data_IF_501686533814
#
_entry.id   IF_501686533814
#
_cell.length_a   1.000
_cell.length_b   1.000
_cell.length_c   1.000
_cell.angle_alpha   90.00
_cell.angle_beta   90.00
_cell.angle_gamma   90.00
#
_symmetry.space_group_name_H-M   'P 1'
#
loop_
_entity.id
_entity.type
_entity.pdbx_description
1 polymer ?
#
# COMPACT_ATOMS: atom_id res chain seq x y z
N UNK A 1 24.30 0.07 -0.87
CA UNK A 1 23.42 0.96 -2.03
C UNK A 1 22.11 1.12 -1.53
N UNK A 2 21.92 2.38 -1.02
CA UNK A 2 20.69 3.20 -0.57
C UNK A 2 19.79 3.12 -1.56
N UNK A 3 18.82 1.92 -1.81
CA UNK A 3 18.12 1.97 -2.87
C UNK A 3 16.61 2.78 -2.23
N UNK A 4 16.39 3.97 -1.80
CA UNK A 4 15.26 4.96 -1.61
C UNK A 4 13.98 4.30 -2.57
N UNK A 5 13.33 3.27 -2.74
CA UNK A 5 12.44 3.04 -3.33
C UNK A 5 11.24 4.15 -3.26
N UNK A 6 11.09 4.53 -2.13
CA UNK A 6 9.92 5.96 -2.18
C UNK A 6 10.31 7.00 -1.47
N UNK A 7 10.37 7.82 -2.36
CA UNK A 7 10.79 9.84 -1.79
C UNK A 7 10.13 10.43 -1.22
N UNK A 8 11.04 11.24 -0.14
CA UNK A 8 9.99 12.05 0.97
C UNK A 8 8.75 12.64 0.44
N UNK A 9 8.59 12.88 -1.05
CA UNK A 9 7.15 13.39 -1.74
C UNK A 9 6.44 12.51 -1.41
N UNK A 10 6.64 11.35 -1.26
CA UNK A 10 5.29 10.47 -1.49
C UNK A 10 4.75 10.43 0.54
N UNK A 11 5.58 11.02 1.33
CA UNK A 11 4.86 11.17 2.70
C UNK A 11 3.78 12.84 2.58
N UNK A 12 4.34 12.90 1.80
CA UNK A 12 3.02 14.71 1.59
C UNK A 12 2.06 13.84 0.59
N UNK A 13 2.44 12.97 -0.19
CA UNK A 13 1.34 12.43 -0.88
C UNK A 13 0.81 11.59 0.00
N UNK A 14 0.79 11.03 1.03
CA UNK A 14 0.10 10.12 2.10
C UNK A 14 -0.52 10.81 2.81
N UNK A 15 -0.05 12.06 2.91
CA UNK A 15 -1.31 13.30 3.98
C UNK A 15 -2.45 13.29 3.18
N UNK A 16 -1.62 13.98 1.40
CA UNK A 16 -2.79 14.62 0.84
C UNK A 16 -3.73 13.07 0.24
N UNK A 17 -3.50 11.97 0.35
CA UNK A 17 -4.40 10.96 -0.25
C UNK A 17 -5.10 10.33 0.93
N UNK A 18 -4.70 10.95 1.88
CA UNK A 18 -6.03 10.47 3.67
C UNK A 18 -6.66 11.95 3.67
N UNK A 19 -6.32 12.84 3.52
CA UNK A 19 -7.37 13.94 3.61
C UNK A 19 -8.11 13.68 2.35
N UNK A 20 -7.48 13.64 1.29
CA UNK A 20 -8.83 13.53 0.17
C UNK A 20 -9.82 12.22 0.64
N UNK A 21 -9.59 11.34 0.64
CA UNK A 21 -10.10 9.63 0.94
C UNK A 21 -11.22 10.51 2.28
N UNK A 22 -10.83 11.07 3.64
CA UNK A 22 -11.87 11.72 4.33
C UNK A 22 -12.56 12.23 3.87
N UNK A 23 -11.95 13.56 2.64
CA UNK A 23 -12.93 14.46 2.50
C UNK A 23 -14.21 13.84 1.45
N UNK A 24 -14.17 13.46 0.55
CA UNK A 24 -14.92 12.07 -0.37
C UNK A 24 -15.88 11.48 1.00
N UNK A 25 -15.30 10.64 1.55
CA UNK A 25 -16.07 9.93 2.62
C UNK A 25 -17.00 10.63 3.31
N UNK A 26 -16.75 11.98 4.19
CA UNK A 26 -17.01 12.57 4.74
C UNK A 26 -18.73 13.65 3.44
N UNK A 27 -18.06 14.09 2.86
CA UNK A 27 -19.30 14.39 1.68
C UNK A 27 -20.09 13.42 1.04
N UNK A 28 -19.44 12.26 1.33
CA UNK A 28 -21.24 11.30 0.86
C UNK A 28 -21.86 11.13 1.92
N UNK A 29 -21.27 10.98 2.59
CA UNK A 29 -21.87 10.91 4.32
C UNK A 29 -23.10 11.49 4.78
N UNK A 30 -22.26 13.05 4.03
CA UNK A 30 -23.59 14.11 4.29
C UNK A 30 -24.44 14.27 3.32
N UNK A 31 -24.17 13.97 2.22
CA UNK A 31 -24.81 14.27 0.76
C UNK A 31 -26.28 12.83 1.47
N UNK A 32 -25.74 11.62 2.10
CA UNK A 32 -26.99 10.66 2.16
C UNK A 32 -27.59 11.22 3.30
N UNK A 33 -27.10 12.22 4.05
CA UNK A 33 -28.28 12.72 5.17
C UNK A 33 -28.95 13.36 4.70
N UNK A 34 -28.65 14.34 3.98
CA UNK A 34 -29.45 15.23 3.30
C UNK A 34 -30.42 15.08 2.01
N UNK A 35 -30.37 14.14 1.37
CA UNK A 35 -30.98 13.60 -0.02
C UNK A 35 -31.95 12.76 0.74
N UNK A 36 -31.63 11.63 1.68
CA UNK A 36 -32.83 11.04 2.09
C UNK A 36 -33.96 11.38 2.46
N UNK A 37 -34.01 12.71 3.30
CA UNK A 37 -35.71 12.95 3.18
C UNK A 37 -35.84 13.58 2.16
N UNK A 38 -36.01 13.63 1.06
CA UNK A 38 -36.71 14.32 0.50
C UNK A 38 -37.17 13.50 -1.15
N UNK A 39 -36.39 11.93 -1.18
CA UNK A 39 -36.64 10.95 -1.90
C UNK A 39 -38.01 10.43 -1.86
N UNK A 40 -37.94 10.50 -2.79
CA UNK A 40 -39.52 9.38 -3.11
C UNK A 40 -38.95 7.77 -2.93
N UNK A 41 -40.22 7.29 -2.12
CA UNK A 41 -39.62 5.63 -1.47
C UNK A 41 -39.45 4.88 -2.85
N UNK A 42 -39.47 4.69 -3.91
CA UNK A 42 -38.70 4.08 -5.34
C UNK A 42 -37.80 4.39 -5.12
N UNK A 43 -36.75 5.66 -4.93
CA UNK A 43 -35.92 6.11 -5.35
C UNK A 43 -34.72 5.78 -3.86
N UNK A 44 -35.19 5.92 -3.20
CA UNK A 44 -34.80 5.72 -1.67
C UNK A 44 -34.09 4.19 -2.08
N UNK A 45 -34.78 3.22 -2.68
CA UNK A 45 -34.44 1.73 -2.63
C UNK A 45 -33.32 1.52 -3.94
N UNK A 46 -32.93 2.38 -4.59
CA UNK A 46 -31.94 2.38 -5.19
C UNK A 46 -30.84 3.28 -5.20
N UNK A 47 -30.90 4.15 -4.58
CA UNK A 47 -30.18 5.38 -4.12
C UNK A 47 -28.93 4.69 -2.64
N UNK A 48 -29.75 4.42 -1.66
CA UNK A 48 -29.33 4.11 -0.95
C UNK A 48 -28.33 2.93 -0.47
N UNK A 49 -28.41 1.75 -1.35
CA UNK A 49 -27.92 0.96 -1.21
C UNK A 49 -26.38 1.18 -1.96
N UNK A 50 -26.49 2.23 -3.24
CA UNK A 50 -25.52 2.66 -3.82
C UNK A 50 -24.47 3.63 -3.19
N UNK A 51 -25.33 4.37 -2.94
CA UNK A 51 -24.41 5.71 -1.79
C UNK A 51 -23.81 4.89 -0.32
N UNK A 52 -24.55 3.87 -0.51
CA UNK A 52 -23.84 2.88 1.01
C UNK A 52 -22.95 2.39 0.35
N UNK A 53 -22.25 1.55 -0.67
CA UNK A 53 -21.44 0.61 -0.60
C UNK A 53 -20.48 1.90 -1.29
N UNK A 54 -20.86 3.06 -1.67
CA UNK A 54 -19.78 4.10 -2.29
C UNK A 54 -18.98 4.79 -1.02
N UNK A 55 -19.86 4.87 -0.38
CA UNK A 55 -19.32 5.32 1.30
C UNK A 55 -18.69 4.29 2.10
N UNK A 56 -18.93 3.11 2.38
CA UNK A 56 -18.37 1.67 2.72
C UNK A 56 -17.17 1.53 2.03
N UNK A 57 -16.92 1.48 0.70
CA UNK A 57 -15.95 2.03 0.08
C UNK A 57 -14.64 2.86 0.33
N UNK A 58 -15.31 4.38 1.01
CA UNK A 58 -14.17 5.00 1.30
C UNK A 58 -13.66 5.02 2.21
N UNK A 59 -14.55 4.39 3.34
CA UNK A 59 -14.50 3.68 4.41
C UNK A 59 -13.11 2.75 4.40
N UNK A 60 -13.55 1.94 3.31
CA UNK A 60 -12.44 0.50 3.84
C UNK A 60 -10.87 1.57 3.10
N UNK A 61 -11.03 2.43 1.80
CA UNK A 61 -10.00 3.20 1.39
C UNK A 61 -9.43 4.10 2.86
N UNK A 62 -9.92 4.89 3.23
CA UNK A 62 -9.37 5.41 4.23
C UNK A 62 -8.50 4.39 5.45
N UNK A 63 -9.47 4.09 5.60
CA UNK A 63 -8.81 2.77 6.90
C UNK A 63 -7.50 2.15 5.99
N UNK A 64 -7.32 1.95 5.03
CA UNK A 64 -6.04 0.93 4.20
C UNK A 64 -5.22 2.15 4.15
N UNK A 65 -5.13 3.58 3.53
CA UNK A 65 -4.51 4.46 3.59
C UNK A 65 -3.58 4.93 4.83
N UNK A 66 -4.45 5.10 6.06
CA UNK A 66 -3.70 4.96 7.39
C UNK A 66 -2.89 4.11 8.16
N UNK A 67 -2.90 2.59 7.47
CA UNK A 67 -2.69 1.76 7.78
C UNK A 67 -0.70 2.01 7.15
N UNK A 68 -0.87 2.61 5.92
CA UNK A 68 0.23 2.39 4.86
C UNK A 68 1.52 3.77 5.89
N UNK A 69 2.30 3.47 5.03
CA UNK A 69 3.82 4.47 5.74
C UNK A 69 4.84 4.64 4.79
N UNK A 70 5.84 5.68 4.44
CA UNK A 70 6.48 5.49 3.51
C UNK A 70 7.61 4.56 4.09
N UNK A 71 8.41 4.13 2.58
CA UNK A 71 9.46 2.80 3.08
C UNK A 71 10.58 2.76 2.14
N UNK A 72 11.51 2.36 2.33
CA UNK A 72 12.92 2.56 1.99
C UNK A 72 13.73 1.13 2.21
N UNK A 73 14.62 0.83 1.48
CA UNK A 73 15.29 -0.50 1.58
C UNK A 73 16.46 -0.11 2.46
N UNK A 74 17.06 -0.05 3.33
CA UNK A 74 19.10 0.10 3.75
C UNK A 74 19.30 -1.22 4.63
N UNK A 75 20.60 -1.63 3.82
CA UNK A 75 20.60 -2.89 4.30
C UNK A 75 20.92 -4.16 4.80
N UNK A 76 19.67 -4.55 3.52
CA UNK A 76 18.56 -5.76 3.42
C UNK A 76 18.07 -5.74 4.57
N UNK A 77 17.66 -4.52 4.76
CA UNK A 77 16.28 -4.68 5.49
C UNK A 77 15.39 -3.57 5.21
N UNK A 78 14.00 -3.53 4.96
CA UNK A 78 12.97 -3.13 4.93
C UNK A 78 12.43 -2.43 5.53
N UNK A 79 12.73 -0.98 5.50
CA UNK A 79 11.95 -0.04 6.53
C UNK A 79 10.82 0.83 6.72
N UNK A 80 10.40 0.67 7.46
CA UNK A 80 8.78 1.39 7.25
C UNK A 80 8.55 2.37 8.24
N UNK A 81 8.73 4.01 7.99
CA UNK A 81 8.30 4.67 8.54
C UNK A 81 6.81 5.01 8.80
N UNK A 82 6.44 5.42 10.55
CA UNK A 82 4.72 5.33 10.62
C UNK A 82 4.42 6.36 11.91
N UNK A 83 3.37 6.67 12.55
CA UNK A 83 3.77 7.71 13.65
C UNK A 83 4.01 7.09 14.75
N UNK A 84 4.08 6.00 14.89
CA UNK A 84 5.06 5.13 16.05
C UNK A 84 5.98 4.93 15.85
N UNK A 85 6.96 5.05 14.89
CA UNK A 85 8.16 4.81 14.83
C UNK A 85 8.97 4.54 14.07
N UNK A 86 9.66 4.23 13.40
CA UNK A 86 10.57 3.40 12.02
C UNK A 86 10.63 1.77 12.43
N UNK A 87 9.97 0.94 11.34
CA UNK A 87 9.94 -0.43 12.07
C UNK A 87 11.03 -1.37 10.81
N UNK A 88 11.96 -2.07 11.11
CA UNK A 88 12.79 -2.62 10.43
C UNK A 88 13.06 -4.12 10.07
N UNK A 89 12.54 -4.23 8.72
CA UNK A 89 12.10 -5.75 8.84
C UNK A 89 13.23 -6.51 8.03
N UNK A 90 14.34 -7.30 8.20
CA UNK A 90 14.93 -8.02 7.33
C UNK A 90 13.97 -8.68 5.95
N UNK A 91 14.48 -8.38 4.61
CA UNK A 91 14.04 -9.11 3.54
C UNK A 91 13.81 -10.46 3.35
N UNK A 92 14.79 -10.92 4.07
CA UNK A 92 14.85 -12.22 4.54
C UNK A 92 13.46 -13.23 4.81
N UNK A 93 12.75 -11.64 5.90
CA UNK A 93 11.66 -12.14 6.43
C UNK A 93 10.24 -12.10 5.77
N UNK A 94 11.11 -11.24 4.52
CA UNK A 94 9.16 -11.22 3.48
C UNK A 94 9.18 -12.45 2.72
N UNK A 95 7.81 -13.01 3.11
CA UNK A 95 7.30 -14.14 2.38
C UNK A 95 6.80 -13.78 0.53
N UNK A 96 6.16 -12.90 0.18
CA UNK A 96 5.58 -12.16 -1.35
C UNK A 96 5.25 -10.56 -0.64
N UNK A 97 5.37 -9.98 -1.89
CA UNK A 97 5.23 -8.62 -1.87
C UNK A 97 3.88 -8.72 -3.03
N UNK A 98 2.74 -8.40 -2.79
CA UNK A 98 2.00 -8.03 -3.97
C UNK A 98 1.54 -6.60 -3.62
N UNK A 99 0.99 -5.63 -4.93
CA UNK A 99 -0.01 -4.68 -5.54
C UNK A 99 -1.16 -4.64 -5.49
N UNK A 100 -1.70 -3.68 -5.58
CA UNK A 100 -3.37 -3.18 -5.71
C UNK A 100 -3.43 -1.86 -5.63
N UNK A 101 -4.03 -1.70 -6.94
CA UNK A 101 -4.82 -0.27 -7.51
C UNK A 101 -5.20 0.08 -6.34
N UNK A 102 -5.54 1.44 -6.26
CA UNK A 102 -6.62 1.96 -5.74
C UNK A 102 -7.80 2.43 -6.49
N UNK A 103 -8.66 2.80 -6.24
CA UNK A 103 -10.33 2.87 -6.96
C UNK A 103 -10.18 3.91 -7.03
N UNK A 104 -10.17 4.89 -6.16
CA UNK A 104 -9.84 6.33 -6.19
C UNK A 104 -8.30 6.61 -6.29
N UNK A 105 -7.73 7.05 -7.97
CA UNK A 105 -6.48 7.31 -8.14
C UNK A 105 -6.58 8.92 -7.72
N UNK A 106 -5.91 9.11 -6.63
CA UNK A 106 -5.64 10.42 -6.38
C UNK A 106 -4.70 10.52 -7.52
N UNK A 107 -4.62 11.62 -8.03
CA UNK A 107 -3.52 11.88 -9.03
C UNK A 107 -2.89 12.96 -8.61
N UNK A 108 -1.03 12.60 -8.57
CA UNK A 108 -0.40 13.64 -8.45
C UNK A 108 -0.89 14.92 -9.09
N UNK A 109 -0.05 16.09 -8.13
CA UNK A 109 -0.79 17.26 -8.63
C UNK A 109 0.28 18.01 -10.02
N UNK A 110 0.78 17.15 -10.35
CA UNK A 110 1.29 17.36 -12.05
C UNK A 110 1.37 16.91 -13.15
N UNK A 111 0.64 15.66 -12.67
CA UNK A 111 1.09 14.62 -14.05
C UNK A 111 -0.94 13.63 -14.17
N UNK A 112 -1.53 13.89 -15.06
CA UNK A 112 -2.51 13.33 -15.03
C UNK A 112 -2.66 11.93 -15.18
N UNK A 113 -1.04 11.04 -15.68
CA UNK A 113 -1.06 9.94 -15.79
C UNK A 113 -0.49 9.36 -14.27
N UNK A 114 0.04 9.60 -13.57
CA UNK A 114 0.78 9.08 -11.87
C UNK A 114 -0.20 9.09 -11.17
N UNK A 115 -0.32 7.67 -10.50
CA UNK A 115 -1.07 7.06 -9.51
C UNK A 115 -0.41 6.78 -8.16
N UNK A 116 -0.74 6.26 -7.13
CA UNK A 116 -0.77 5.59 -6.04
C UNK A 116 -1.11 4.11 -5.90
N UNK A 117 0.01 3.22 -5.92
CA UNK A 117 -0.55 1.70 -5.80
C UNK A 117 -0.12 1.53 -4.19
N UNK A 118 -1.29 0.58 -3.70
CA UNK A 118 -0.62 0.14 -2.11
C UNK A 118 0.24 -1.19 -2.71
N UNK A 119 1.06 -1.08 -2.15
CA UNK A 119 1.89 -2.57 -1.83
C UNK A 119 1.65 -3.00 -0.20
N UNK A 120 1.64 -4.10 -0.61
CA UNK A 120 1.01 -5.31 0.51
C UNK A 120 2.63 -5.84 0.63
N UNK A 121 2.96 -6.19 1.73
CA UNK A 121 4.85 -7.02 2.34
C UNK A 121 3.68 -7.77 3.14
N UNK A 122 4.10 -9.32 2.83
CA UNK A 122 3.63 -10.12 3.79
C UNK A 122 4.60 -10.96 4.45
N UNK A 123 4.98 -10.96 5.75
CA UNK A 123 6.24 -11.86 6.27
C UNK A 123 5.55 -13.03 6.52
N UNK A 124 6.81 -14.26 6.90
CA UNK A 124 6.97 -15.30 7.16
C UNK A 124 5.82 -15.78 7.94
N UNK A 125 5.57 -14.93 9.18
CA UNK A 125 4.49 -14.95 10.08
C UNK A 125 3.12 -15.14 9.79
N UNK A 126 2.67 -14.41 8.93
CA UNK A 126 1.28 -13.90 8.27
C UNK A 126 1.56 -12.53 8.27
N UNK A 127 1.74 -11.98 8.99
CA UNK A 127 1.92 -10.67 9.22
C UNK A 127 1.82 -10.00 8.14
N UNK A 128 1.34 -8.58 7.49
CA UNK A 128 1.15 -7.88 6.75
C UNK A 128 1.32 -6.33 6.93
N UNK A 129 1.96 -5.68 6.30
CA UNK A 129 3.02 -4.01 6.31
C UNK A 129 2.22 -4.07 4.94
N UNK A 130 1.76 -2.25 5.21
CA UNK A 130 1.39 -1.88 4.20
C UNK A 130 2.55 -0.52 3.97
N UNK A 131 2.55 -0.46 2.44
CA UNK A 131 2.93 0.98 1.62
C UNK A 131 2.50 1.30 0.42
N UNK A 132 2.81 2.80 0.34
CA UNK A 132 2.38 3.01 -1.26
C UNK A 132 3.84 3.06 -2.02
N UNK A 133 3.20 2.95 -3.58
CA UNK A 133 4.34 3.00 -4.59
C UNK A 133 3.07 3.74 -5.56
N UNK A 134 4.76 4.63 -6.55
CA UNK A 134 4.32 5.46 -7.21
C UNK A 134 3.74 4.26 -8.55
N UNK A 135 2.28 4.57 -9.21
CA UNK A 135 2.02 4.22 -10.19
C UNK A 135 1.70 4.89 -11.58
N UNK A 136 1.61 4.27 -12.37
CA UNK A 136 0.00 4.68 -13.95
C UNK A 136 -0.59 4.14 -13.84
N UNK A 137 -1.72 5.03 -14.53
CA UNK A 137 -2.76 4.26 -14.36
C UNK A 137 -3.28 2.89 -15.28
N UNK A 138 -2.50 2.66 -16.23
CA UNK A 138 -2.55 1.21 -16.72
C UNK A 138 -1.37 0.59 -16.78
N UNK A 139 -0.76 1.18 -15.79
CA UNK A 139 0.26 -0.04 -15.05
C UNK A 139 0.09 -1.50 -14.35
N UNK A 140 0.02 -2.46 -14.57
CA UNK A 140 -0.51 -3.75 -14.35
C UNK A 140 1.39 -4.66 -14.56
N UNK A 141 1.41 -4.85 -12.90
CA UNK A 141 0.54 -4.92 -11.72
C UNK A 141 0.96 -3.26 -11.62
N UNK A 142 0.14 -2.61 -10.42
CA UNK A 142 0.26 -1.28 -9.85
C UNK A 142 1.58 -0.74 -9.26
N UNK A 143 2.39 -0.06 -9.91
CA UNK A 143 3.73 0.26 -9.20
C UNK A 143 4.60 -0.87 -9.25
N UNK A 144 3.96 -1.24 -11.01
CA UNK A 144 5.46 -2.59 -11.41
C UNK A 144 6.84 -2.01 -11.04
N UNK A 145 7.17 -1.17 -11.02
CA UNK A 145 8.76 -0.69 -10.76
C UNK A 145 9.12 -0.98 -9.43
N UNK A 146 8.26 -0.34 -8.55
CA UNK A 146 8.51 -0.43 -7.40
C UNK A 146 8.68 -1.91 -6.56
N UNK A 147 7.27 -2.55 -7.53
CA UNK A 147 7.60 -3.75 -6.92
C UNK A 147 8.14 -4.63 -7.19
N UNK A 148 8.86 -4.33 -8.84
CA UNK A 148 9.86 -5.56 -9.31
C UNK A 148 11.28 -5.14 -8.21
N UNK A 149 11.38 -3.70 -7.71
CA UNK A 149 12.49 -3.15 -7.31
C UNK A 149 12.92 -4.02 -5.61
N UNK A 150 11.54 -4.31 -5.18
CA UNK A 150 11.36 -4.95 -3.34
C UNK A 150 11.69 -6.18 -3.97
N UNK A 151 10.63 -7.05 -4.85
CA UNK A 151 11.19 -8.16 -5.13
C UNK A 151 12.56 -8.42 -5.35
N UNK A 152 13.44 -8.24 -6.27
CA UNK A 152 14.62 -8.22 -6.37
C UNK A 152 15.56 -8.31 -5.30
N UNK A 153 15.15 -7.19 -4.61
CA UNK A 153 16.01 -7.18 -2.97
C UNK A 153 15.89 -8.08 -2.37
N UNK A 154 14.57 -8.88 -2.26
CA UNK A 154 14.53 -9.82 -1.46
C UNK A 154 14.88 -11.26 -1.86
N UNK A 155 15.27 -11.14 -3.29
CA UNK A 155 15.83 -12.71 -3.69
C UNK A 155 17.13 -12.26 -3.27
N UNK A 156 17.71 -11.37 -3.76
CA UNK A 156 19.31 -11.29 -3.35
C UNK A 156 19.66 -11.65 -2.19
N UNK A 157 18.42 -11.35 -0.89
CA UNK A 157 18.88 -11.77 0.25
C UNK A 157 18.87 -12.89 0.37
N UNK A 158 17.86 -13.38 -0.06
CA UNK A 158 17.15 -14.34 0.51
C UNK A 158 18.63 -15.32 -0.22
N UNK A 159 19.35 -15.10 -1.29
CA UNK A 159 19.86 -16.02 -1.98
C UNK A 159 21.89 -16.12 -1.67
N UNK A 160 21.64 -14.34 -0.58
CA UNK A 160 22.88 -13.98 -0.45
C UNK A 160 22.83 -14.69 1.36
N UNK A 161 21.51 -14.95 2.20
CA UNK A 161 21.55 -16.13 3.33
C UNK A 161 21.59 -17.27 3.06
N UNK A 162 21.36 -17.85 1.95
CA UNK A 162 21.50 -19.33 2.01
C UNK A 162 23.11 -19.79 1.53
N UNK A 163 23.89 -18.76 0.75
CA UNK A 163 25.66 -18.64 0.39
C UNK A 163 25.97 -18.34 2.03
N UNK A 164 25.44 -18.01 2.75
CA UNK A 164 26.38 -18.10 3.40
C UNK A 164 26.05 -18.89 4.91
N UNK A 165 25.16 -19.64 4.93
CA UNK A 165 25.14 -20.96 5.39
C UNK A 165 26.22 -22.03 5.42
N UNK A 166 27.01 -22.31 6.56
CA UNK A 166 28.57 -23.24 6.05
C UNK A 166 28.15 -24.54 6.12
N UNK A 167 27.80 -25.52 5.17
CA UNK A 167 27.64 -26.51 4.90
C UNK A 167 27.44 -27.59 6.25
N UNK A 168 26.93 -27.53 7.17
CA UNK A 168 26.73 -28.21 8.09
C UNK A 168 26.90 -29.87 7.77
N UNK A 169 26.22 -30.54 6.37
CA UNK A 169 26.47 -31.49 5.95
C UNK A 169 27.95 -32.63 5.57
N UNK A 170 28.72 -31.56 5.65
CA UNK A 170 30.13 -32.09 5.06
C UNK A 170 30.88 -33.20 6.26
N UNK A 171 30.46 -32.18 7.21
CA UNK A 171 31.33 -33.01 8.61
C UNK A 171 30.85 -34.24 9.49
N UNK A 172 29.53 -35.03 8.69
CA UNK A 172 29.13 -36.00 9.17
C UNK A 172 29.63 -37.72 8.57
N UNK A 173 30.23 -37.38 7.71
CA UNK A 173 30.45 -38.53 7.06
C UNK A 173 32.09 -38.73 6.69
N UNK A 174 32.61 -38.29 7.72
CA UNK A 174 34.23 -38.58 8.11
C UNK A 174 34.31 -39.50 9.46
#
# INVERSE_FOLDING_TARGET
MDTRFLTLMEFQNVYFYRFVTLAIFVTVGVLLLFTLPDMKRAEVWVVVPVLFILWGRFAVEYFRVRKCGPAFIHNDELVISRDAGQRQIPLTRIRAVTSKHSLFMVRRYRSWTDHLAFLQVTLNNGERVYTLAESKVFEYPAGKKTLSAIQAAVLAAKTKSLMSQPNHDAVRSA
#
